data_IF_485259831547
#
_entry.id   IF_485259831547
#
_cell.length_a   1.000
_cell.length_b   1.000
_cell.length_c   1.000
_cell.angle_alpha   90.00
_cell.angle_beta   90.00
_cell.angle_gamma   90.00
#
_symmetry.space_group_name_H-M   'P 1'
#
loop_
_entity.id
_entity.type
_entity.pdbx_description
1 polymer ?
#
# COMPACT_ATOMS: atom_id res chain seq x y z
N UNK A 1 -1.06 15.57 0.11
CA UNK A 1 -0.84 17.12 0.33
C UNK A 1 -1.46 18.12 1.09
N UNK A 2 -1.14 19.33 1.94
CA UNK A 2 -2.10 20.01 2.37
C UNK A 2 -0.70 21.37 2.39
N UNK A 3 -1.75 21.94 1.39
CA UNK A 3 -0.98 23.69 1.31
C UNK A 3 -1.47 24.30 2.11
N UNK A 4 -0.94 25.38 3.31
CA UNK A 4 -1.83 26.09 3.93
C UNK A 4 -1.34 27.51 3.43
N UNK A 5 -1.71 28.39 2.76
CA UNK A 5 -1.34 29.43 2.30
C UNK A 5 -2.01 30.71 3.51
N UNK A 6 -1.47 31.68 4.24
CA UNK A 6 -0.83 32.60 5.45
C UNK A 6 -1.15 34.19 4.59
N UNK A 7 -2.16 34.94 5.17
CA UNK A 7 -2.38 35.98 5.10
C UNK A 7 -1.10 36.97 4.49
N UNK A 8 -0.08 36.56 5.29
CA UNK A 8 1.09 37.60 4.27
C UNK A 8 1.97 36.66 3.23
N UNK A 9 1.50 35.41 2.21
CA UNK A 9 1.73 35.19 1.48
C UNK A 9 2.45 33.66 1.65
N UNK A 10 2.72 33.56 3.13
CA UNK A 10 3.88 32.33 3.16
C UNK A 10 3.27 30.99 2.51
N UNK A 11 3.47 30.09 2.82
CA UNK A 11 2.68 28.51 2.08
C UNK A 11 3.65 27.77 3.02
N UNK A 12 3.00 27.01 3.57
CA UNK A 12 3.56 26.08 4.45
C UNK A 12 2.70 24.60 3.90
N UNK A 13 3.72 24.01 3.37
CA UNK A 13 3.32 22.26 2.66
C UNK A 13 3.80 21.43 4.29
N UNK A 14 2.07 20.60 4.22
CA UNK A 14 2.43 19.33 4.90
C UNK A 14 2.04 18.20 3.95
N UNK A 15 3.15 16.99 4.51
CA UNK A 15 2.60 15.69 4.04
C UNK A 15 1.56 14.98 5.05
N UNK A 16 0.62 14.84 5.37
CA UNK A 16 -0.20 14.37 6.18
C UNK A 16 -0.46 12.81 5.40
N UNK A 17 0.03 11.60 6.18
CA UNK A 17 -0.04 10.58 5.43
C UNK A 17 -1.34 9.81 6.19
N UNK A 18 -1.99 9.30 5.88
CA UNK A 18 -3.26 8.73 6.04
C UNK A 18 -3.03 7.71 6.97
N UNK A 19 -3.52 7.51 8.22
CA UNK A 19 -3.14 6.61 9.16
C UNK A 19 -3.87 5.42 8.95
N UNK A 20 -2.59 4.52 7.75
CA UNK A 20 -2.75 2.96 7.60
C UNK A 20 -3.82 2.37 8.99
N UNK A 21 -4.69 2.28 9.49
CA UNK A 21 -5.80 1.33 10.06
C UNK A 21 -4.68 -0.46 9.62
N UNK A 22 -4.32 -1.03 10.85
CA UNK A 22 -3.99 -2.40 10.74
C UNK A 22 -5.06 -3.07 9.64
N UNK A 23 -4.98 -3.74 8.62
CA UNK A 23 -5.82 -4.94 7.93
C UNK A 23 -6.56 -6.02 9.13
N UNK A 24 -7.23 -5.22 9.90
CA UNK A 24 -8.02 -5.86 10.44
C UNK A 24 -9.17 -6.96 9.76
N UNK A 25 -9.09 -7.82 9.25
CA UNK A 25 -10.22 -8.02 8.62
C UNK A 25 -10.93 -9.11 9.69
N UNK A 26 -12.10 -8.50 10.12
CA UNK A 26 -13.05 -9.85 11.25
C UNK A 26 -13.35 -11.25 10.64
N UNK A 27 -12.91 -12.09 11.78
CA UNK A 27 -13.00 -13.76 11.35
C UNK A 27 -14.25 -14.52 10.39
N UNK A 28 -12.85 -15.07 9.84
CA UNK A 28 -13.78 -15.46 8.53
C UNK A 28 -14.27 -14.63 7.15
N UNK A 29 -14.00 -13.48 7.45
CA UNK A 29 -13.91 -12.72 6.22
C UNK A 29 -13.14 -12.44 5.43
N UNK A 30 -13.26 -12.71 3.83
CA UNK A 30 -12.15 -12.12 2.98
C UNK A 30 -12.28 -10.92 2.47
N UNK A 31 -11.53 -10.09 2.53
CA UNK A 31 -11.23 -8.82 1.69
C UNK A 31 -10.46 -9.32 0.52
N UNK A 32 -11.09 -9.30 -0.86
CA UNK A 32 -9.98 -9.22 -1.72
C UNK A 32 -10.33 -8.04 -2.54
N UNK A 33 -8.96 -7.13 -3.42
CA UNK A 33 -9.41 -6.31 -3.83
C UNK A 33 -8.78 -6.41 -5.41
N UNK A 34 -9.15 -6.32 -7.22
CA UNK A 34 -8.42 -6.78 -7.85
C UNK A 34 -8.86 -5.48 -9.10
N UNK A 35 -7.86 -4.49 -9.47
CA UNK A 35 -7.63 -4.00 -10.02
C UNK A 35 -6.61 -3.89 -11.38
N UNK A 36 -7.21 -3.85 -12.52
CA UNK A 36 -6.34 -3.74 -13.93
C UNK A 36 -6.92 -2.52 -14.82
N UNK A 37 -5.93 -2.19 -15.33
CA UNK A 37 -6.30 -1.01 -16.24
C UNK A 37 -4.80 -0.12 -16.84
N UNK A 38 -5.03 0.80 -17.24
CA UNK A 38 -3.80 1.39 -17.65
C UNK A 38 -3.45 2.88 -16.38
N UNK A 39 -2.44 3.02 -15.89
CA UNK A 39 -2.18 4.69 -14.97
C UNK A 39 -2.64 5.24 -16.14
N UNK A 40 -2.86 6.56 -15.15
CA UNK A 40 -3.28 7.81 -15.73
C UNK A 40 -2.62 8.83 -14.74
N UNK A 41 -0.93 8.95 -15.29
CA UNK A 41 0.09 10.20 -14.56
C UNK A 41 -0.61 11.35 -14.56
N UNK A 42 -1.50 12.13 -14.71
CA UNK A 42 -2.27 13.34 -14.47
C UNK A 42 -2.91 13.68 -15.57
N UNK A 43 -3.88 14.32 -15.51
CA UNK A 43 -4.33 15.64 -17.01
C UNK A 43 -4.04 15.90 -18.04
N UNK A 44 -2.32 15.56 -18.51
CA UNK A 44 -2.21 15.25 -19.49
C UNK A 44 -2.66 14.28 -20.97
N UNK A 45 -3.24 14.63 -21.76
CA UNK A 45 -3.61 13.46 -22.76
C UNK A 45 -2.18 12.76 -23.56
N UNK A 46 -1.07 12.46 -22.49
CA UNK A 46 -0.70 11.49 -22.39
C UNK A 46 -0.66 9.69 -21.66
N UNK A 47 -1.08 9.29 -22.27
CA UNK A 47 -1.07 8.02 -22.24
C UNK A 47 0.45 7.23 -22.24
N UNK A 48 0.44 6.65 -21.07
CA UNK A 48 1.96 5.17 -21.19
C UNK A 48 0.97 4.21 -21.58
N UNK A 49 1.00 3.72 -22.42
CA UNK A 49 0.51 2.69 -22.94
C UNK A 49 0.68 1.74 -22.20
N UNK A 50 0.61 1.47 -20.76
CA UNK A 50 1.33 0.19 -20.14
C UNK A 50 -0.20 0.15 -19.13
N UNK A 51 -0.13 -1.40 -19.27
CA UNK A 51 -1.61 -2.20 -18.31
C UNK A 51 -0.59 -2.30 -17.18
N UNK A 52 -1.68 -2.22 -16.18
CA UNK A 52 -1.23 -3.04 -14.56
C UNK A 52 -2.23 -3.47 -14.14
N UNK A 53 -2.19 -4.50 -13.23
CA UNK A 53 -2.99 -5.58 -12.75
C UNK A 53 -2.24 -5.20 -11.57
N UNK A 54 -3.24 -5.34 -10.31
CA UNK A 54 -2.98 -5.38 -9.13
C UNK A 54 -4.00 -6.32 -8.19
N UNK A 55 -3.86 -7.24 -7.53
CA UNK A 55 -4.39 -8.06 -6.19
C UNK A 55 -3.89 -7.78 -5.14
N UNK A 56 -4.85 -7.56 -4.33
CA UNK A 56 -4.48 -7.56 -2.84
C UNK A 56 -6.26 -8.60 -1.67
N UNK A 57 -5.14 -9.33 -1.17
CA UNK A 57 -6.06 -10.46 -0.06
C UNK A 57 -5.74 -10.02 1.12
N UNK A 58 -6.95 -9.84 1.65
CA UNK A 58 -6.69 -10.18 3.34
C UNK A 58 -7.46 -10.97 3.66
N UNK A 59 -7.83 -11.91 4.42
CA UNK A 59 -7.91 -13.09 5.53
C UNK A 59 -7.91 -13.14 6.54
N UNK A 60 -9.22 -12.94 7.42
CA UNK A 60 -9.29 -12.92 9.04
C UNK A 60 -8.86 -14.51 9.28
N UNK A 61 -7.83 -14.98 8.86
CA UNK A 61 -7.35 -16.95 9.85
C UNK A 61 -7.90 -17.39 10.62
N UNK A 62 -7.83 -16.43 11.83
CA UNK A 62 -8.42 -16.56 13.18
C UNK A 62 -9.32 -15.38 14.09
N UNK A 63 -9.97 -15.30 14.90
CA UNK A 63 -10.44 -14.21 15.66
C UNK A 63 -9.81 -13.12 15.66
N UNK A 64 -8.36 -13.61 15.94
CA UNK A 64 -6.89 -12.14 16.25
C UNK A 64 -6.49 -12.67 15.23
N UNK A 65 -6.04 -13.17 14.44
CA UNK A 65 -4.83 -12.86 13.36
C UNK A 65 -5.49 -13.14 12.12
N UNK A 66 -4.55 -11.69 11.21
CA UNK A 66 -5.02 -11.30 9.76
C UNK A 66 -4.15 -11.48 8.42
N UNK A 67 -4.04 -12.11 8.00
CA UNK A 67 -3.14 -12.26 7.17
C UNK A 67 -3.60 -11.31 5.46
N UNK A 68 -2.43 -10.67 4.84
CA UNK A 68 -2.80 -10.22 3.64
C UNK A 68 -1.58 -10.40 2.78
N UNK A 69 -1.76 -10.00 1.39
CA UNK A 69 -1.03 -10.47 0.56
C UNK A 69 -1.34 -9.43 -0.46
N UNK A 70 -0.41 -8.98 -1.52
CA UNK A 70 -1.05 -8.50 -2.76
C UNK A 70 0.44 -7.91 -3.81
N UNK A 71 -0.21 -8.49 -4.66
CA UNK A 71 1.04 -8.12 -6.09
C UNK A 71 0.12 -7.31 -6.92
N UNK A 72 1.05 -6.55 -7.35
CA UNK A 72 1.54 -5.45 -8.21
C UNK A 72 1.95 -5.85 -9.70
N UNK A 73 1.68 -5.67 -10.90
CA UNK A 73 2.19 -6.36 -12.17
C UNK A 73 1.69 -5.35 -12.94
N UNK A 74 3.24 -4.76 -13.65
CA UNK A 74 2.88 -3.75 -15.07
C UNK A 74 3.99 -4.56 -15.68
N UNK A 75 2.78 -4.44 -16.96
CA UNK A 75 3.46 -5.07 -18.19
C UNK A 75 5.19 -5.30 -18.26
N UNK A 76 5.75 -4.19 -18.28
CA UNK A 76 7.20 -5.19 -18.26
C UNK A 76 8.11 -4.57 -17.57
N UNK A 77 7.47 -2.86 -16.86
CA UNK A 77 8.45 -1.83 -16.21
C UNK A 77 8.57 -2.25 -14.45
N UNK A 78 7.56 -2.85 -13.78
CA UNK A 78 7.34 -2.84 -12.80
C UNK A 78 6.63 -4.14 -12.11
N UNK A 79 7.19 -5.11 -10.92
CA UNK A 79 6.37 -6.04 -10.32
C UNK A 79 6.77 -5.71 -8.89
N UNK A 80 5.48 -5.97 -7.93
CA UNK A 80 5.39 -6.00 -6.63
C UNK A 80 4.82 -6.76 -5.99
N UNK A 81 5.53 -7.47 -4.63
CA UNK A 81 4.97 -8.69 -4.04
C UNK A 81 5.02 -8.29 -2.83
N UNK A 82 3.62 -8.23 -1.86
CA UNK A 82 3.86 -8.33 -0.28
C UNK A 82 2.78 -8.74 -0.02
N UNK A 83 3.49 -9.26 1.32
CA UNK A 83 2.92 -10.27 2.50
C UNK A 83 2.96 -9.81 3.73
N UNK A 84 2.38 -9.91 4.90
CA UNK A 84 2.30 -9.40 5.83
C UNK A 84 0.52 -10.36 6.81
N UNK A 85 1.13 -10.03 7.92
CA UNK A 85 0.54 -10.67 9.58
C UNK A 85 -0.15 -9.15 10.24
N UNK A 86 -1.17 -9.02 10.84
CA UNK A 86 -1.82 -8.63 12.06
C UNK A 86 -2.29 -9.08 12.74
N UNK A 87 -1.79 -8.84 14.04
CA UNK A 87 -2.31 -9.54 15.20
C UNK A 87 -3.25 -8.30 16.23
N UNK A 88 -4.59 -8.75 16.43
CA UNK A 88 -5.12 -8.08 16.78
C UNK A 88 -4.94 -8.85 18.96
N UNK A 89 -4.51 -7.91 19.33
CA UNK A 89 -4.04 -8.29 21.15
C UNK A 89 -5.11 -7.44 21.70
N UNK A 90 -6.37 -7.11 21.43
CA UNK A 90 -7.04 -6.95 21.95
C UNK A 90 -6.83 -5.53 23.34
N UNK A 91 -7.12 -6.00 24.65
CA UNK A 91 -6.71 -4.95 25.24
C UNK A 91 -4.95 -4.34 25.21
N UNK A 92 -4.02 -5.18 24.56
CA UNK A 92 -3.04 -4.33 24.45
C UNK A 92 -2.60 -3.94 22.64
N UNK A 93 -3.72 -3.76 22.12
CA UNK A 93 -3.62 -2.85 20.86
C UNK A 93 -4.04 -4.32 20.09
N UNK A 94 -3.64 -3.38 18.32
CA UNK A 94 -3.23 -4.21 17.21
C UNK A 94 -2.16 -3.90 16.84
N UNK A 95 -1.01 -4.96 16.17
CA UNK A 95 -0.09 -4.94 16.00
C UNK A 95 -0.24 -5.44 14.24
N UNK A 96 0.75 -4.92 13.33
CA UNK A 96 0.84 -5.59 12.01
C UNK A 96 2.26 -5.49 11.38
N UNK A 97 2.93 -6.33 10.78
CA UNK A 97 4.07 -6.19 10.05
C UNK A 97 3.47 -7.24 8.99
N UNK A 98 4.79 -6.12 7.58
CA UNK A 98 4.67 -6.44 6.36
C UNK A 98 5.96 -6.58 5.61
N UNK A 99 6.20 -7.32 4.54
CA UNK A 99 7.37 -7.24 3.75
C UNK A 99 6.97 -6.92 2.42
N UNK A 100 7.29 -6.24 1.50
CA UNK A 100 6.67 -5.82 0.36
C UNK A 100 8.25 -5.92 -0.58
N UNK A 101 8.64 -6.56 -1.70
CA UNK A 101 9.52 -6.49 -2.43
C UNK A 101 9.18 -6.05 -3.87
N UNK A 102 9.37 -5.10 -4.52
CA UNK A 102 9.10 -4.94 -5.46
C UNK A 102 10.86 -4.96 -6.43
N UNK A 103 10.60 -5.24 -7.78
CA UNK A 103 11.97 -4.85 -8.93
C UNK A 103 10.97 -4.55 -10.17
N UNK A 104 11.77 -2.99 -10.35
CA UNK A 104 11.28 -2.03 -11.71
C UNK A 104 12.50 -2.22 -12.87
N UNK A 105 12.15 -2.23 -13.64
CA UNK A 105 12.91 -2.03 -14.75
C UNK A 105 12.70 -0.64 -15.99
N UNK A 106 13.79 0.04 -15.99
CA UNK A 106 14.04 1.18 -16.60
C UNK A 106 14.79 0.95 -18.02
N UNK A 107 14.01 1.40 -19.21
CA UNK A 107 14.67 1.06 -20.18
C UNK A 107 16.03 1.99 -20.72
N UNK A 108 16.25 2.60 -19.79
CA UNK A 108 17.92 3.93 -19.79
C UNK A 108 18.74 3.12 -18.51
N UNK A 109 18.55 2.09 -17.57
CA UNK A 109 19.11 1.87 -16.69
C UNK A 109 19.23 0.05 -15.92
N UNK A 110 20.00 -0.43 -15.04
CA UNK A 110 20.13 -1.46 -14.52
C UNK A 110 18.81 -1.68 -13.85
N UNK A 111 18.27 -2.99 -13.50
CA UNK A 111 17.32 -3.83 -12.79
C UNK A 111 17.22 -2.60 -11.71
N UNK A 112 16.58 -2.43 -10.75
CA UNK A 112 16.35 -1.80 -9.31
C UNK A 112 15.34 -3.11 -8.42
N UNK A 113 16.20 -2.86 -7.87
CA UNK A 113 15.16 -4.04 -6.84
C UNK A 113 15.35 -3.70 -5.59
N UNK A 114 13.77 -3.14 -4.83
CA UNK A 114 13.48 -3.05 -3.66
C UNK A 114 13.29 -3.91 -2.86
N UNK A 115 12.87 -3.49 -1.51
CA UNK A 115 13.00 -4.42 -0.45
C UNK A 115 12.70 -3.52 0.94
N UNK A 116 10.81 -3.45 1.47
CA UNK A 116 10.61 -2.48 2.48
C UNK A 116 10.29 -3.19 3.27
N UNK A 117 10.01 -3.12 4.71
CA UNK A 117 9.57 -3.14 5.48
C UNK A 117 8.95 -2.68 6.36
N UNK A 118 7.66 -2.96 7.03
CA UNK A 118 6.68 -2.11 7.65
C UNK A 118 6.09 -2.60 8.79
N UNK A 119 6.35 -1.75 9.88
CA UNK A 119 5.79 -2.58 11.25
C UNK A 119 4.77 -1.18 11.75
N UNK A 120 3.48 -1.52 11.81
CA UNK A 120 2.40 -0.51 12.54
C UNK A 120 2.04 -1.33 14.08
N UNK A 121 1.54 -0.30 14.90
CA UNK A 121 1.41 -0.40 16.11
C UNK A 121 -0.09 0.36 16.48
N UNK A 122 -1.14 -0.25 16.62
CA UNK A 122 -2.43 0.76 17.39
C UNK A 122 -2.94 0.11 18.26
N UNK A 123 -2.98 1.57 19.02
CA UNK A 123 -3.27 1.23 20.47
C UNK A 123 -4.53 2.53 21.12
N UNK A 124 -5.90 1.88 21.04
CA UNK A 124 -6.59 2.83 21.90
C UNK A 124 -6.52 2.31 23.17
N UNK A 125 -7.08 4.12 23.51
CA UNK A 125 -6.84 3.78 25.33
C UNK A 125 -8.22 3.99 25.27
#
# INVERSE_FOLDING_TARGET
>A
DVKVTEEDGRVNNFQVSAASTPFLTRQGQVRYKLAAGQPRPSMSHQTENETFFSNEVSWGMLSNTSLYGGLLISDDDYHSAAMGIGQNMLWLGALSFDVTWASSHFDTQQDERGLSYRFNYSKQV
#
